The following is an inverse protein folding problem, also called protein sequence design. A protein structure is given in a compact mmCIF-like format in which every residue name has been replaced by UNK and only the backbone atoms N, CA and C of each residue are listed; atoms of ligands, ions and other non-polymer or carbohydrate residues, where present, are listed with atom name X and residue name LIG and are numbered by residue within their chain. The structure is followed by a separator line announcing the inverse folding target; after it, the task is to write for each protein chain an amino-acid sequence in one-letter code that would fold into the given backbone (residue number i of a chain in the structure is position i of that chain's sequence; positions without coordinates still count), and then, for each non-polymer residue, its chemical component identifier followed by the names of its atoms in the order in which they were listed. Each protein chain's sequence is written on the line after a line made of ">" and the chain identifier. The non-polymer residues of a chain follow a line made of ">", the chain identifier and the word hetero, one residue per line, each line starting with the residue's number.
data_IF_789064297374
#
_entry.id   IF_789064297374
#
_cell.length_a   1.000
_cell.length_b   1.000
_cell.length_c   1.000
_cell.angle_alpha   90.00
_cell.angle_beta   90.00
_cell.angle_gamma   90.00
#
_symmetry.space_group_name_H-M   'P 1'
#
loop_
_entity.id
_entity.type
_entity.pdbx_description
1 polymer ?
#
# COMPACT_ATOMS: atom_id res chain seq x y z
N UNK A 1 -8.20 20.35 80.63
CA UNK A 1 -7.44 21.16 81.81
C UNK A 1 -8.11 22.28 81.69
N UNK A 2 -8.96 22.89 82.47
CA UNK A 2 -9.03 24.45 82.45
C UNK A 2 -8.49 25.51 81.99
N UNK A 3 -9.01 26.54 81.18
CA UNK A 3 -8.75 27.63 81.49
C UNK A 3 -8.00 28.62 81.54
N UNK A 4 -7.37 29.78 80.80
CA UNK A 4 -7.42 30.90 81.60
C UNK A 4 -7.21 32.25 79.91
N UNK A 5 -8.81 32.63 80.14
CA UNK A 5 -8.64 34.21 79.19
C UNK A 5 -8.42 34.96 80.17
N UNK A 6 -7.41 35.97 79.59
CA UNK A 6 -7.46 37.27 80.05
C UNK A 6 -7.22 38.06 78.73
N UNK A 7 -8.47 39.10 79.07
CA UNK A 7 -8.81 40.43 78.03
C UNK A 7 -7.78 41.65 78.88
N UNK A 8 -6.75 42.14 78.34
CA UNK A 8 -6.75 43.44 78.41
C UNK A 8 -6.99 44.65 77.19
N UNK A 9 -7.64 45.56 77.54
CA UNK A 9 -8.03 46.60 76.41
C UNK A 9 -7.01 47.07 76.23
N UNK A 10 -7.73 48.20 74.60
CA UNK A 10 -7.27 49.73 74.13
C UNK A 10 -6.27 49.60 73.40
N UNK A 11 -6.20 50.00 72.28
CA UNK A 11 -7.06 51.30 71.36
C UNK A 11 -7.38 51.05 70.89
N UNK A 12 -8.69 51.27 70.08
CA UNK A 12 -9.45 51.80 68.95
C UNK A 12 -8.56 53.22 68.70
N UNK A 13 -8.34 53.68 67.54
CA UNK A 13 -8.38 55.03 66.22
C UNK A 13 -9.49 54.81 65.40
N UNK A 14 -10.41 55.51 65.81
CA UNK A 14 -11.42 56.34 64.29
C UNK A 14 -10.59 56.79 63.89
N UNK A 15 -10.39 56.06 62.51
CA UNK A 15 -10.68 56.70 61.51
C UNK A 15 -11.74 56.22 60.38
N UNK A 16 -12.55 56.91 60.52
CA UNK A 16 -13.83 56.36 59.66
C UNK A 16 -13.44 57.38 58.49
N UNK A 17 -12.70 57.16 57.57
CA UNK A 17 -12.14 57.43 56.03
C UNK A 17 -13.40 56.24 55.54
N UNK A 18 -14.11 56.47 54.95
CA UNK A 18 -14.41 55.76 53.59
C UNK A 18 -13.81 55.80 52.42
N UNK A 19 -13.55 54.54 52.13
CA UNK A 19 -12.79 54.06 51.33
C UNK A 19 -13.33 54.21 49.61
N UNK A 20 -13.06 55.36 48.96
CA UNK A 20 -13.80 55.45 47.89
C UNK A 20 -13.36 54.11 47.11
N UNK A 21 -14.47 53.37 46.35
CA UNK A 21 -14.48 52.17 45.43
C UNK A 21 -14.11 52.90 44.27
N UNK A 22 -13.02 52.95 43.80
CA UNK A 22 -12.78 53.21 41.95
C UNK A 22 -13.57 52.02 41.36
N UNK A 23 -14.64 52.71 41.04
CA UNK A 23 -15.32 51.47 40.30
C UNK A 23 -14.96 51.35 38.23
N UNK A 24 -13.75 51.86 38.34
CA UNK A 24 -13.18 51.88 36.82
C UNK A 24 -11.58 52.01 36.70
N UNK A 25 -10.99 51.02 37.57
CA UNK A 25 -9.50 50.91 37.58
C UNK A 25 -8.61 50.18 36.41
N UNK A 26 -7.81 51.39 36.24
CA UNK A 26 -7.35 51.55 34.52
C UNK A 26 -6.94 50.02 34.87
N UNK A 27 -6.62 49.18 34.11
CA UNK A 27 -6.46 48.12 34.06
C UNK A 27 -4.58 48.42 33.53
N UNK A 28 -3.77 47.94 34.74
CA UNK A 28 -2.49 47.86 33.96
C UNK A 28 -2.29 46.81 33.50
N UNK A 29 -1.91 47.69 31.77
CA UNK A 29 -1.73 46.63 30.68
C UNK A 29 -0.61 45.97 31.08
N UNK A 30 -0.92 44.60 31.54
CA UNK A 30 0.32 43.98 31.67
C UNK A 30 0.72 43.68 30.35
N UNK A 31 2.33 44.66 29.83
CA UNK A 31 2.90 43.95 28.12
C UNK A 31 2.79 42.67 28.50
N UNK A 32 2.26 41.63 27.50
CA UNK A 32 1.86 40.39 26.72
C UNK A 32 3.78 40.34 26.41
N UNK A 33 4.33 39.46 27.59
CA UNK A 33 5.79 39.45 27.45
C UNK A 33 5.66 38.46 25.56
N UNK A 34 6.25 39.34 24.69
CA UNK A 34 6.60 38.45 23.42
C UNK A 34 7.22 37.04 24.04
N UNK A 35 6.57 36.05 23.31
CA UNK A 35 7.16 34.90 23.50
C UNK A 35 8.46 34.80 22.34
N UNK A 36 9.79 34.61 23.08
CA UNK A 36 10.57 34.29 22.22
C UNK A 36 10.24 33.12 21.39
N UNK A 37 10.26 33.41 20.00
CA UNK A 37 10.71 32.41 19.01
C UNK A 37 11.78 31.51 18.88
N UNK A 38 11.83 30.14 19.06
CA UNK A 38 13.13 29.75 19.09
C UNK A 38 13.71 29.92 17.88
N UNK A 39 14.60 29.89 17.51
CA UNK A 39 15.82 29.83 16.16
C UNK A 39 15.77 28.67 15.93
N UNK A 40 15.59 28.35 14.31
CA UNK A 40 15.59 27.53 13.61
C UNK A 40 17.14 27.19 13.33
N UNK A 41 16.81 25.91 13.77
CA UNK A 41 18.50 25.37 13.08
C UNK A 41 18.25 24.84 11.47
N UNK A 42 19.18 25.17 10.96
CA UNK A 42 20.00 25.18 9.45
C UNK A 42 19.31 23.88 9.06
N UNK A 43 18.76 23.37 7.70
CA UNK A 43 18.66 22.15 7.19
C UNK A 43 19.47 21.14 6.75
N UNK A 44 19.46 19.80 7.46
CA UNK A 44 20.67 18.86 7.04
C UNK A 44 21.13 19.05 5.74
N UNK A 45 20.43 19.22 4.75
CA UNK A 45 20.85 19.77 3.44
C UNK A 45 22.54 20.52 2.96
N UNK A 46 22.65 21.26 4.19
CA UNK A 46 23.67 21.90 4.10
C UNK A 46 25.35 21.45 4.97
N UNK A 47 24.33 20.28 5.48
CA UNK A 47 25.64 19.57 6.53
C UNK A 47 26.04 18.05 5.33
N UNK A 48 25.35 17.78 4.41
CA UNK A 48 25.49 16.34 3.45
C UNK A 48 26.70 16.20 2.94
N UNK A 49 27.48 15.14 3.01
CA UNK A 49 28.52 15.38 2.06
C UNK A 49 28.18 14.39 0.76
N UNK A 50 28.70 15.09 -0.30
CA UNK A 50 28.22 14.37 -1.79
C UNK A 50 28.52 13.16 -2.25
N UNK A 51 29.54 12.63 -1.71
CA UNK A 51 29.64 10.97 -1.38
C UNK A 51 28.76 10.19 -0.93
N UNK A 52 27.80 10.52 0.37
CA UNK A 52 27.06 10.15 0.70
C UNK A 52 26.00 8.93 0.13
N UNK A 53 25.85 7.71 0.83
CA UNK A 53 25.29 6.69 0.32
C UNK A 53 23.54 7.27 0.79
N UNK A 54 22.79 7.73 -0.60
CA UNK A 54 21.39 8.12 -0.05
C UNK A 54 20.62 6.73 -0.01
N UNK A 55 21.03 5.92 -0.42
CA UNK A 55 19.58 4.81 0.42
C UNK A 55 19.24 5.21 1.81
N UNK A 56 20.74 5.45 2.63
CA UNK A 56 20.54 5.89 4.12
C UNK A 56 19.63 6.91 4.41
N UNK A 57 19.66 7.81 3.75
CA UNK A 57 18.85 9.12 4.10
C UNK A 57 18.01 8.74 3.37
N UNK A 58 17.16 8.41 2.10
CA UNK A 58 16.09 7.73 2.14
C UNK A 58 15.63 7.05 1.76
N UNK A 59 15.22 6.12 2.78
CA UNK A 59 15.12 4.09 2.81
C UNK A 59 14.01 3.83 2.10
N UNK A 60 12.50 4.36 2.06
CA UNK A 60 11.40 4.30 2.00
C UNK A 60 10.59 4.98 1.47
N UNK A 61 9.50 5.00 1.27
CA UNK A 61 8.35 5.54 0.75
C UNK A 61 7.69 7.21 1.54
N UNK A 62 8.30 8.31 1.53
CA UNK A 62 7.93 9.37 2.12
C UNK A 62 7.54 10.62 1.15
N UNK A 63 6.73 11.80 1.94
CA UNK A 63 6.61 12.84 1.33
C UNK A 63 7.59 13.58 0.89
N UNK A 64 7.49 14.52 0.14
CA UNK A 64 9.11 15.38 -0.13
C UNK A 64 9.29 15.83 0.91
N UNK A 65 10.83 16.22 1.96
CA UNK A 65 11.16 16.44 2.85
C UNK A 65 12.19 18.07 2.02
N UNK A 66 11.93 19.07 1.72
CA UNK A 66 12.56 20.07 1.51
C UNK A 66 14.18 20.29 2.22
N UNK A 67 13.93 19.91 4.23
CA UNK A 67 15.39 19.86 4.55
C UNK A 67 15.98 18.70 4.35
N UNK A 68 15.92 17.49 3.91
CA UNK A 68 16.74 16.32 3.19
C UNK A 68 17.14 16.12 2.16
N UNK A 69 16.46 16.90 1.05
CA UNK A 69 17.41 16.65 -0.44
C UNK A 69 17.97 17.45 -0.74
N UNK A 70 19.23 17.52 -0.75
CA UNK A 70 20.16 18.42 -1.34
C UNK A 70 20.38 18.97 -2.34
N UNK A 71 19.19 18.84 -3.36
CA UNK A 71 19.05 19.27 -4.86
C UNK A 71 18.30 20.92 -4.32
N UNK A 72 18.47 21.67 -5.50
CA UNK A 72 18.16 23.27 -5.71
C UNK A 72 16.56 22.91 -6.48
N UNK A 73 15.91 21.87 -5.94
CA UNK A 73 14.73 22.11 -6.86
C UNK A 73 13.79 23.03 -7.16
N UNK A 74 13.07 23.35 -7.91
CA UNK A 74 11.73 24.28 -8.19
C UNK A 74 10.73 23.62 -9.09
N UNK A 75 9.39 23.67 -8.68
CA UNK A 75 8.25 23.61 -9.36
C UNK A 75 7.04 24.38 -9.08
N UNK A 76 6.13 24.77 -10.00
CA UNK A 76 4.62 25.44 -10.06
C UNK A 76 4.79 26.91 -11.15
N UNK A 77 3.99 27.44 -12.36
CA UNK A 77 3.94 27.75 -12.84
C UNK A 77 3.70 29.49 -12.37
N UNK A 78 4.78 29.85 -13.43
CA UNK A 78 4.70 31.53 -13.12
C UNK A 78 4.77 32.25 -14.14
N UNK A 79 3.83 33.49 -14.72
CA UNK A 79 3.76 34.14 -16.02
C UNK A 79 5.18 35.03 -15.76
N UNK A 80 5.82 35.32 -14.85
CA UNK A 80 7.24 35.91 -15.73
C UNK A 80 7.78 35.70 -14.30
N UNK A 81 9.12 35.50 -14.25
CA UNK A 81 10.07 34.99 -12.85
C UNK A 81 10.40 33.76 -13.32
N UNK A 82 11.46 33.69 -12.12
CA UNK A 82 11.71 32.14 -11.01
C UNK A 82 10.47 31.42 -10.97
N UNK A 83 10.38 29.83 -11.06
CA UNK A 83 9.33 29.05 -10.29
C UNK A 83 9.74 28.84 -8.87
N UNK A 84 8.51 28.78 -7.93
CA UNK A 84 8.87 28.27 -6.31
C UNK A 84 10.49 27.90 -5.73
N UNK A 85 10.67 28.11 -5.05
CA UNK A 85 12.00 26.95 -4.28
C UNK A 85 11.09 25.93 -3.60
N UNK A 86 11.99 24.82 -3.20
CA UNK A 86 11.41 23.62 -2.82
C UNK A 86 11.05 23.86 -0.94
N UNK A 87 11.16 25.12 -0.63
CA UNK A 87 10.74 25.04 0.99
C UNK A 87 9.27 25.71 0.69
N UNK A 88 8.04 24.52 1.29
CA UNK A 88 6.59 25.18 1.57
C UNK A 88 6.26 25.10 0.36
N UNK A 89 6.56 24.48 -0.70
CA UNK A 89 5.86 24.16 -2.05
C UNK A 89 5.02 22.73 -2.02
N UNK A 90 3.64 23.46 -2.32
CA UNK A 90 2.50 21.94 -2.30
C UNK A 90 2.84 21.33 -3.48
N UNK A 91 2.98 21.63 -4.56
CA UNK A 91 3.33 20.84 -5.46
C UNK A 91 4.55 19.90 -5.59
N UNK A 92 5.73 19.90 -5.25
CA UNK A 92 6.19 18.93 -4.74
C UNK A 92 6.10 18.18 -3.84
N UNK A 93 4.94 18.10 -2.97
CA UNK A 93 4.93 17.61 -2.14
C UNK A 93 3.81 16.55 -2.49
N UNK A 94 2.82 17.04 -3.59
CA UNK A 94 1.69 16.47 -4.53
C UNK A 94 2.21 15.00 -4.90
N UNK A 95 3.45 15.23 -5.35
CA UNK A 95 4.45 14.34 -6.43
C UNK A 95 4.09 13.01 -6.03
N UNK A 96 3.89 11.16 -5.95
CA UNK A 96 4.91 10.54 -5.28
C UNK A 96 6.12 10.36 -5.98
N UNK A 97 7.19 10.64 -5.15
CA UNK A 97 8.11 10.24 -5.12
C UNK A 97 8.89 9.19 -5.67
N UNK A 98 9.98 9.12 -6.42
CA UNK A 98 10.66 7.99 -6.11
C UNK A 98 12.31 7.88 -5.85
N UNK A 99 12.33 8.99 -4.88
CA UNK A 99 13.55 9.23 -4.06
C UNK A 99 14.48 7.82 -3.57
N UNK A 100 13.43 6.76 -2.94
CA UNK A 100 13.54 5.50 -2.52
C UNK A 100 13.88 4.71 -3.86
N UNK A 101 13.53 5.00 -4.97
CA UNK A 101 13.97 3.64 -5.85
C UNK A 101 14.87 4.14 -6.92
N UNK A 102 16.01 4.88 -6.24
CA UNK A 102 17.42 5.19 -6.93
C UNK A 102 18.18 3.95 -7.50
N UNK A 103 18.76 3.82 -9.01
CA UNK A 103 19.45 2.37 -9.41
C UNK A 103 20.29 1.81 -8.66
N UNK A 104 21.05 2.49 -7.79
CA UNK A 104 22.04 1.98 -6.89
C UNK A 104 21.14 1.30 -5.64
N UNK A 105 19.93 1.89 -5.24
CA UNK A 105 19.10 1.56 -4.03
C UNK A 105 18.95 -0.28 -4.86
N UNK A 106 18.19 0.02 -6.02
CA UNK A 106 17.48 -1.19 -6.69
C UNK A 106 18.17 -2.20 -6.70
N UNK A 107 19.66 -1.64 -6.84
CA UNK A 107 20.71 -2.97 -7.39
C UNK A 107 20.97 -3.53 -6.12
N UNK A 108 21.46 -3.10 -4.51
CA UNK A 108 21.22 -3.28 -3.60
C UNK A 108 20.13 -4.17 -2.84
N UNK A 109 19.36 -3.91 -3.00
CA UNK A 109 17.72 -4.00 -2.91
C UNK A 109 17.73 -6.12 -3.64
N UNK A 110 17.98 -5.88 -4.96
CA UNK A 110 17.76 -6.90 -5.57
C UNK A 110 19.11 -7.89 -5.43
N UNK A 111 19.95 -7.63 -5.19
CA UNK A 111 21.16 -8.58 -4.05
C UNK A 111 20.87 -8.90 -2.85
N UNK A 112 20.07 -8.23 -1.86
CA UNK A 112 19.41 -8.98 -0.73
C UNK A 112 18.65 -9.95 -1.21
N UNK A 113 17.51 -9.53 -2.22
CA UNK A 113 16.39 -10.43 -2.56
C UNK A 113 16.67 -11.67 -3.29
N UNK A 114 17.94 -11.64 -4.00
CA UNK A 114 18.35 -12.63 -4.60
C UNK A 114 18.30 -14.23 -3.95
N UNK A 115 18.67 -14.20 -2.81
CA UNK A 115 18.47 -15.66 -1.75
C UNK A 115 17.29 -16.31 -1.80
N UNK A 116 16.12 -15.31 -1.76
CA UNK A 116 15.17 -15.85 -1.70
C UNK A 116 14.28 -16.68 -3.15
N UNK A 117 15.64 -16.26 -4.35
CA UNK A 117 14.49 -16.41 -5.45
C UNK A 117 15.37 -17.91 -5.87
N UNK A 118 14.51 -18.93 -6.83
CA UNK A 118 14.96 -19.98 -7.34
C UNK A 118 15.49 -19.58 -8.81
N UNK A 119 16.45 -20.49 -9.65
CA UNK A 119 16.76 -20.82 -10.66
C UNK A 119 15.38 -21.35 -11.23
N UNK A 120 14.69 -20.93 -12.45
CA UNK A 120 14.11 -21.41 -13.28
C UNK A 120 14.29 -23.50 -14.12
N UNK A 121 13.87 -23.88 -13.58
CA UNK A 121 14.12 -25.57 -14.50
C UNK A 121 15.07 -25.49 -15.84
N UNK A 122 15.99 -25.84 -16.45
CA UNK A 122 16.33 -26.61 -17.32
C UNK A 122 15.78 -26.91 -18.20
N UNK A 123 15.67 -26.79 -19.54
CA UNK A 123 14.95 -27.91 -20.56
C UNK A 123 13.45 -27.35 -20.48
N UNK A 124 12.99 -25.96 -19.81
CA UNK A 124 11.50 -25.43 -19.70
C UNK A 124 11.91 -24.03 -20.49
N UNK A 125 12.59 -23.84 -21.74
CA UNK A 125 13.05 -22.85 -22.03
C UNK A 125 12.24 -22.29 -23.31
N UNK A 126 11.48 -22.90 -24.13
CA UNK A 126 10.56 -22.56 -24.77
C UNK A 126 9.26 -23.10 -24.67
N UNK A 127 7.83 -22.04 -25.31
CA UNK A 127 6.74 -22.32 -24.63
C UNK A 127 6.37 -23.37 -25.18
N UNK A 128 6.78 -24.24 -26.73
CA UNK A 128 6.21 -25.72 -26.86
C UNK A 128 6.84 -26.46 -25.63
N UNK A 129 7.78 -26.44 -25.20
CA UNK A 129 8.36 -27.74 -24.53
C UNK A 129 7.45 -27.59 -23.15
N UNK A 130 7.04 -26.30 -22.56
CA UNK A 130 6.24 -26.22 -21.44
C UNK A 130 4.68 -26.56 -21.80
N UNK A 131 4.51 -26.60 -22.71
CA UNK A 131 2.77 -27.38 -23.28
C UNK A 131 3.01 -28.76 -23.65
N UNK A 132 4.09 -29.31 -23.51
CA UNK A 132 4.59 -30.46 -24.13
C UNK A 132 4.50 -31.26 -22.04
N UNK A 133 5.01 -30.56 -21.65
CA UNK A 133 5.01 -31.36 -20.22
C UNK A 133 4.27 -31.20 -19.25
N UNK A 134 3.20 -29.46 -19.71
CA UNK A 134 2.67 -29.30 -19.21
C UNK A 134 1.30 -28.69 -19.86
N UNK A 135 0.18 -29.61 -20.35
CA UNK A 135 -0.95 -29.40 -21.17
C UNK A 135 -2.02 -28.84 -20.49
N UNK A 136 -1.42 -28.41 -19.53
CA UNK A 136 -2.86 -27.61 -18.10
C UNK A 136 -2.66 -25.90 -18.14
N UNK A 137 -3.21 -25.13 -18.21
CA UNK A 137 -3.04 -24.04 -17.52
C UNK A 137 -4.22 -23.57 -16.73
N UNK A 138 -3.43 -23.13 -15.26
CA UNK A 138 -4.57 -22.53 -14.47
C UNK A 138 -4.13 -21.05 -14.34
N UNK A 139 -5.28 -20.05 -14.56
CA UNK A 139 -5.32 -18.77 -14.35
C UNK A 139 -5.85 -18.30 -13.13
N UNK A 140 -5.46 -17.47 -12.45
CA UNK A 140 -5.97 -16.80 -11.12
C UNK A 140 -5.50 -15.37 -10.99
N UNK A 141 -6.48 -14.45 -10.85
CA UNK A 141 -6.16 -13.02 -10.84
C UNK A 141 -6.27 -12.55 -9.25
N UNK A 142 -5.07 -11.51 -9.24
CA UNK A 142 -4.64 -10.66 -7.78
C UNK A 142 -5.23 -9.29 -7.84
N UNK A 143 -6.22 -8.88 -7.06
CA UNK A 143 -6.01 -7.16 -7.17
C UNK A 143 -5.74 -6.62 -5.80
N UNK A 144 -4.74 -5.57 -6.24
CA UNK A 144 -4.11 -4.60 -5.26
C UNK A 144 -4.50 -3.16 -5.37
N UNK A 145 -5.60 -2.57 -4.14
CA UNK A 145 -6.27 -1.60 -4.72
C UNK A 145 -5.82 -1.03 -3.10
N UNK A 146 -5.39 0.73 -3.09
CA UNK A 146 -5.40 1.17 -2.28
C UNK A 146 -6.42 1.76 -1.06
N UNK A 147 -7.31 0.67 -0.95
CA UNK A 147 -8.42 0.86 -0.09
C UNK A 147 -8.43 -0.02 1.42
N UNK A 148 -8.95 0.41 2.48
CA UNK A 148 -8.50 -0.25 3.32
C UNK A 148 -8.93 -1.90 3.45
N UNK A 149 -9.84 -2.18 2.41
CA UNK A 149 -10.35 -3.44 1.95
C UNK A 149 -9.33 -4.12 1.58
N UNK A 150 -8.96 -4.96 1.83
CA UNK A 150 -7.99 -6.27 1.13
C UNK A 150 -8.55 -7.41 -0.18
N UNK A 151 -10.19 -7.58 0.40
CA UNK A 151 -11.08 -8.50 -0.47
C UNK A 151 -11.97 -8.23 -1.55
N UNK A 152 -11.51 -8.81 -2.59
CA UNK A 152 -12.07 -8.48 -4.05
C UNK A 152 -12.92 -10.12 -4.71
N UNK A 153 -14.27 -9.51 -5.20
CA UNK A 153 -14.77 -11.41 -4.76
C UNK A 153 -14.20 -11.62 -6.42
N UNK A 154 -13.60 -10.71 -7.32
CA UNK A 154 -12.94 -11.22 -8.02
C UNK A 154 -12.00 -12.13 -8.36
N UNK A 155 -11.20 -12.28 -7.34
CA UNK A 155 -9.98 -13.08 -7.24
C UNK A 155 -9.90 -14.49 -6.82
N UNK A 156 -11.30 -15.05 -6.41
CA UNK A 156 -11.84 -16.13 -6.12
C UNK A 156 -12.10 -16.96 -7.87
N UNK A 157 -11.92 -16.14 -8.90
CA UNK A 157 -12.47 -16.75 -9.80
C UNK A 157 -11.79 -17.42 -10.78
N UNK A 158 -11.66 -18.94 -10.94
CA UNK A 158 -10.75 -20.09 -11.47
C UNK A 158 -10.96 -20.50 -12.45
N UNK A 159 -9.80 -20.41 -13.54
CA UNK A 159 -9.84 -20.85 -15.47
C UNK A 159 -8.87 -21.32 -15.15
N UNK A 160 -9.73 -22.39 -15.54
CA UNK A 160 -8.84 -24.19 -16.33
C UNK A 160 -8.55 -24.05 -17.50
N UNK A 161 -7.74 -23.74 -18.59
CA UNK A 161 -7.30 -24.00 -19.64
C UNK A 161 -6.78 -25.24 -19.96
N UNK A 162 -7.29 -26.12 -21.23
CA UNK A 162 -6.45 -27.29 -21.41
C UNK A 162 -6.48 -27.55 -23.37
N UNK A 163 -5.50 -28.03 -23.77
CA UNK A 163 -5.19 -28.21 -24.97
C UNK A 163 -5.41 -29.94 -25.22
N UNK A 164 -4.46 -30.36 -24.44
CA UNK A 164 -4.46 -31.94 -24.89
C UNK A 164 -4.70 -33.14 -23.82
N UNK A 165 -5.91 -33.87 -24.10
CA UNK A 165 -6.57 -35.08 -23.17
C UNK A 165 -6.06 -36.08 -24.11
N UNK A 166 -5.14 -36.97 -23.39
CA UNK A 166 -5.32 -38.42 -24.45
C UNK A 166 -7.24 -38.99 -24.68
N UNK A 167 -7.64 -38.82 -25.20
CA UNK A 167 -8.68 -38.88 -25.47
C UNK A 167 -9.25 -40.03 -26.86
N UNK A 168 -9.91 -41.06 -26.74
CA UNK A 168 -10.35 -41.59 -27.79
C UNK A 168 -11.24 -40.79 -29.08
N UNK A 169 -11.55 -41.56 -30.41
CA UNK A 169 -12.44 -40.83 -31.21
C UNK A 169 -14.04 -40.83 -30.62
N UNK A 170 -14.48 -41.46 -29.75
CA UNK A 170 -16.02 -42.06 -29.20
C UNK A 170 -15.67 -40.53 -28.02
N UNK A 171 -14.78 -40.73 -26.95
CA UNK A 171 -14.73 -40.14 -26.30
C UNK A 171 -14.85 -38.63 -26.10
N UNK A 172 -14.11 -38.05 -27.44
CA UNK A 172 -13.38 -36.93 -27.65
C UNK A 172 -15.05 -36.19 -28.20
N UNK A 173 -16.03 -36.85 -28.74
CA UNK A 173 -17.02 -36.74 -29.47
C UNK A 173 -17.96 -36.63 -27.98
N UNK A 174 -17.91 -37.08 -27.22
CA UNK A 174 -18.67 -36.56 -26.25
C UNK A 174 -18.87 -35.88 -25.63
N UNK A 175 -17.15 -35.61 -24.91
CA UNK A 175 -16.90 -34.79 -24.39
C UNK A 175 -17.30 -33.30 -24.72
N UNK A 176 -17.20 -33.05 -26.39
CA UNK A 176 -17.67 -32.11 -27.03
C UNK A 176 -19.07 -32.06 -26.81
N UNK A 177 -19.40 -32.58 -26.83
CA UNK A 177 -21.17 -32.50 -26.53
C UNK A 177 -21.59 -32.62 -25.00
N UNK A 178 -20.73 -32.81 -24.25
CA UNK A 178 -20.90 -32.18 -22.58
C UNK A 178 -20.71 -31.29 -22.55
N UNK A 179 -19.28 -31.00 -22.92
CA UNK A 179 -19.09 -29.73 -23.02
C UNK A 179 -19.55 -28.15 -23.54
N UNK A 180 -19.59 -28.41 -24.35
CA UNK A 180 -20.71 -27.22 -25.06
C UNK A 180 -20.21 -26.16 -25.62
N UNK A 181 -20.60 -24.86 -25.14
CA UNK A 181 -19.69 -23.67 -25.32
C UNK A 181 -18.50 -23.26 -24.75
N UNK A 182 -18.05 -24.07 -23.77
CA UNK A 182 -16.54 -24.23 -23.32
C UNK A 182 -15.63 -24.84 -23.91
N UNK A 183 -15.96 -25.55 -24.74
CA UNK A 183 -14.89 -25.79 -25.83
C UNK A 183 -14.85 -24.84 -27.26
N UNK A 184 -12.91 -24.20 -28.20
CA UNK A 184 -13.29 -23.38 -28.98
C UNK A 184 -12.91 -24.51 -30.07
N UNK A 185 -13.54 -24.51 -30.94
CA UNK A 185 -12.98 -25.64 -32.27
C UNK A 185 -11.96 -24.93 -32.85
N UNK A 186 -11.55 -23.60 -33.14
CA UNK A 186 -10.41 -23.04 -33.60
C UNK A 186 -9.50 -23.13 -33.07
N UNK A 187 -9.38 -23.30 -32.26
CA UNK A 187 -8.19 -23.31 -31.03
C UNK A 187 -7.93 -24.50 -30.21
N UNK A 188 -8.92 -25.61 -30.52
CA UNK A 188 -8.72 -26.79 -29.49
C UNK A 188 -8.58 -26.89 -28.00
N UNK A 189 -8.46 -25.71 -27.80
CA UNK A 189 -8.73 -25.59 -26.03
C UNK A 189 -10.10 -25.79 -25.47
N UNK A 190 -10.37 -26.45 -24.55
CA UNK A 190 -11.31 -26.51 -23.24
C UNK A 190 -10.97 -25.62 -22.11
N UNK A 191 -11.54 -24.85 -21.76
CA UNK A 191 -12.08 -23.78 -21.25
C UNK A 191 -12.83 -23.43 -19.75
N UNK A 192 -12.59 -24.03 -18.92
CA UNK A 192 -13.26 -24.28 -17.47
C UNK A 192 -12.95 -23.07 -16.70
N UNK A 193 -14.31 -22.25 -16.72
CA UNK A 193 -14.33 -21.13 -15.20
C UNK A 193 -15.06 -21.66 -14.26
N UNK A 194 -14.86 -21.58 -13.28
CA UNK A 194 -15.44 -21.67 -12.26
C UNK A 194 -15.50 -20.26 -11.16
N UNK A 195 -16.54 -19.91 -10.24
CA UNK A 195 -16.35 -18.71 -9.38
C UNK A 195 -17.45 -19.28 -8.51
N UNK A 196 -18.15 -20.07 -8.47
CA UNK A 196 -19.57 -20.81 -7.31
C UNK A 196 -18.65 -20.52 -5.91
N UNK A 197 -17.61 -21.44 -5.37
CA UNK A 197 -17.20 -20.97 -4.47
C UNK A 197 -16.65 -19.76 -3.56
N UNK A 198 -16.73 -19.18 -2.62
CA UNK A 198 -16.26 -18.19 -2.19
C UNK A 198 -14.60 -18.06 -1.90
N UNK A 199 -13.80 -19.31 -1.69
CA UNK A 199 -12.31 -19.55 -1.73
C UNK A 199 -11.89 -19.86 -3.11
N UNK A 200 -10.62 -19.32 -3.16
CA UNK A 200 -10.07 -19.60 -4.47
C UNK A 200 -9.89 -20.83 -4.61
N UNK A 201 -9.23 -21.60 -3.65
CA UNK A 201 -8.68 -23.23 -3.51
C UNK A 201 -9.90 -24.16 -3.86
N UNK A 202 -10.93 -24.00 -3.08
CA UNK A 202 -12.29 -24.71 -3.67
C UNK A 202 -12.67 -24.22 -4.55
N UNK A 203 -12.48 -23.36 -5.61
CA UNK A 203 -13.10 -23.54 -7.23
C UNK A 203 -11.81 -23.95 -7.89
N UNK A 204 -10.46 -24.04 -7.63
CA UNK A 204 -9.23 -24.63 -8.05
C UNK A 204 -9.67 -26.28 -8.11
N UNK A 205 -10.38 -27.00 -6.38
CA UNK A 205 -10.70 -28.40 -6.52
C UNK A 205 -11.75 -28.74 -7.51
N UNK A 206 -12.86 -27.74 -7.40
CA UNK A 206 -13.63 -28.05 -8.40
C UNK A 206 -13.45 -28.15 -9.65
N UNK A 207 -12.84 -27.25 -10.36
CA UNK A 207 -12.04 -27.19 -11.37
C UNK A 207 -11.50 -28.63 -12.04
N UNK A 208 -10.73 -29.10 -11.23
CA UNK A 208 -10.63 -29.83 -10.92
C UNK A 208 -11.23 -31.92 -11.38
N UNK A 209 -12.13 -31.59 -10.22
CA UNK A 209 -13.28 -32.67 -9.99
C UNK A 209 -13.80 -32.43 -11.33
N UNK A 210 -14.33 -31.13 -11.92
CA UNK A 210 -15.63 -31.01 -13.12
C UNK A 210 -14.72 -31.81 -13.78
N UNK A 211 -13.19 -31.74 -14.32
CA UNK A 211 -12.34 -31.82 -15.47
C UNK A 211 -12.40 -33.79 -15.49
N UNK A 212 -11.86 -34.15 -14.13
CA UNK A 212 -12.28 -35.81 -14.11
C UNK A 212 -13.57 -35.84 -13.53
N UNK A 213 -14.83 -35.86 -13.25
CA UNK A 213 -15.98 -36.04 -14.04
C UNK A 213 -16.48 -36.02 -15.63
N UNK A 214 -15.59 -35.00 -16.32
CA UNK A 214 -15.87 -34.76 -17.43
C UNK A 214 -14.92 -35.90 -18.12
N UNK A 215 -13.73 -36.40 -17.86
CA UNK A 215 -12.96 -37.07 -18.17
C UNK A 215 -13.64 -38.41 -18.34
N UNK A 216 -13.98 -38.96 -16.90
CA UNK A 216 -14.14 -40.49 -16.77
C UNK A 216 -15.57 -40.62 -17.61
N UNK A 217 -16.36 -39.79 -17.08
CA UNK A 217 -18.03 -39.78 -17.80
C UNK A 217 -17.76 -40.11 -19.85
N UNK A 218 -16.41 -39.18 -20.22
CA UNK A 218 -16.48 -39.31 -21.58
C UNK A 218 -16.03 -40.69 -21.95
N UNK A 219 -15.61 -41.72 -21.70
CA UNK A 219 -15.05 -42.95 -21.63
C UNK A 219 -16.12 -43.98 -21.50
N UNK A 220 -17.30 -43.73 -21.00
CA UNK A 220 -18.45 -44.92 -20.10
C UNK A 220 -19.39 -44.47 -21.44
N UNK A 221 -19.62 -45.96 -22.35
CA UNK A 221 -20.60 -46.13 -23.45
C UNK A 221 -21.84 -46.22 -22.69
N UNK A 222 -22.45 -45.49 -23.36
CA UNK A 222 -24.07 -45.71 -22.39
C UNK A 222 -24.34 -47.00 -23.45
N UNK A 223 -25.16 -48.14 -23.27
CA UNK A 223 -25.80 -48.75 -24.18
C UNK A 223 -27.01 -48.63 -23.82
N UNK A 224 -28.06 -48.19 -24.59
CA UNK A 224 -29.52 -47.86 -24.63
C UNK A 224 -30.18 -48.76 -25.46
#
# INVERSE_FOLDING_TARGET
>A
LRARRSMIFGIIKDDEEFRVLDLNPKKSVTGRQRMKRPETIPPRSLSMPVDQDWTNVWPGPRSFHPATVPLPLRQGYIQKGVSPGKFGNAELMKIPNFLHLTPPAIKKHCEALKKFCTAWPEGLETDEKCEKEFPMEIYTTDYCHSSPVIRDPLARIVTLKLERLPLDAHAKDKLLRLVGERYNPDTDVLTIVTDRCPLRQQNYDYAHYLLTALFHESWVRHIY
#
